data_IF_957452826161
#
_entry.id   IF_957452826161
#
_cell.length_a   1.000
_cell.length_b   1.000
_cell.length_c   1.000
_cell.angle_alpha   90.00
_cell.angle_beta   90.00
_cell.angle_gamma   90.00
#
_symmetry.space_group_name_H-M   'P 1'
#
loop_
_entity.id
_entity.type
_entity.pdbx_description
1 polymer ?
#
# COMPACT_ATOMS: atom_id res chain seq x y z
N UNK A 1 0.15 23.98 0.17
CA UNK A 1 1.54 24.75 -0.06
C UNK A 1 2.55 23.59 -0.54
N UNK A 2 2.42 22.94 -0.48
CA UNK A 2 3.41 21.42 -0.01
C UNK A 2 3.38 20.46 -1.40
N UNK A 3 2.41 20.65 -2.06
CA UNK A 3 2.16 19.80 -3.06
C UNK A 3 3.49 19.80 -4.03
N UNK A 4 3.41 21.08 -4.93
CA UNK A 4 3.96 21.40 -5.89
C UNK A 4 5.26 20.97 -5.71
N UNK A 5 6.08 20.88 -4.87
CA UNK A 5 7.57 19.99 -4.69
C UNK A 5 7.89 19.07 -4.68
N UNK A 6 6.79 17.91 -4.10
CA UNK A 6 6.56 16.61 -3.92
C UNK A 6 6.47 16.21 -5.52
N UNK A 7 5.43 17.04 -6.35
CA UNK A 7 5.09 16.67 -7.68
C UNK A 7 5.80 16.57 -9.04
N UNK A 8 7.14 17.60 -8.70
CA UNK A 8 8.45 17.91 -9.45
C UNK A 8 9.47 16.98 -8.99
N UNK A 9 9.61 16.26 -7.97
CA UNK A 9 10.08 15.31 -7.74
C UNK A 9 10.37 13.82 -8.81
N UNK A 10 11.71 13.83 -9.63
CA UNK A 10 11.49 12.53 -10.15
C UNK A 10 11.68 11.29 -10.10
N UNK A 11 12.19 11.36 -8.71
CA UNK A 11 12.50 10.12 -7.80
C UNK A 11 11.80 10.37 -6.73
N UNK A 12 10.49 9.31 -5.95
CA UNK A 12 10.32 9.41 -5.05
C UNK A 12 10.55 7.94 -4.04
N UNK A 13 10.98 7.50 -2.88
CA UNK A 13 10.84 6.78 -2.09
C UNK A 13 9.41 6.70 -1.24
N UNK A 14 8.93 5.71 -1.07
CA UNK A 14 7.83 5.89 0.24
C UNK A 14 7.77 5.24 0.87
N UNK A 15 8.04 4.58 2.61
CA UNK A 15 8.42 3.51 2.99
C UNK A 15 7.23 3.87 4.57
N UNK A 16 6.47 2.82 4.58
CA UNK A 16 5.89 3.01 5.95
C UNK A 16 5.35 4.65 6.66
N UNK A 17 4.07 4.44 5.40
CA UNK A 17 3.28 6.71 5.96
C UNK A 17 2.39 5.88 6.98
N UNK A 18 2.74 6.44 8.33
CA UNK A 18 1.68 6.14 8.96
C UNK A 18 0.45 6.83 8.89
N UNK A 19 0.02 8.40 8.30
CA UNK A 19 -0.75 8.75 8.12
C UNK A 19 -1.68 8.62 6.92
N UNK A 20 -3.20 8.03 7.17
CA UNK A 20 -3.68 7.83 6.39
C UNK A 20 -4.23 8.41 5.08
N UNK A 21 -4.60 9.90 5.50
CA UNK A 21 -4.18 11.03 4.39
C UNK A 21 -3.24 10.86 3.48
N UNK A 22 -2.13 10.66 3.81
CA UNK A 22 -0.90 10.48 3.35
C UNK A 22 -1.06 9.18 2.34
N UNK A 23 -1.56 8.20 2.98
CA UNK A 23 -0.96 7.04 2.50
C UNK A 23 -1.56 6.54 1.46
N UNK A 24 -3.15 7.27 1.27
CA UNK A 24 -4.39 7.16 0.03
C UNK A 24 -4.03 8.07 -1.24
N UNK A 25 -3.14 9.40 -0.70
CA UNK A 25 -2.84 10.52 -1.80
C UNK A 25 -1.13 9.49 -2.17
N UNK A 26 -0.58 8.49 -1.49
CA UNK A 26 0.40 8.03 -1.88
C UNK A 26 -0.51 6.92 -3.05
N UNK A 27 -1.47 6.26 -2.67
CA UNK A 27 -1.67 5.54 -3.11
C UNK A 27 -2.79 5.93 -4.56
N UNK A 28 -3.06 7.10 -4.43
CA UNK A 28 -3.77 7.47 -5.87
C UNK A 28 -2.64 7.90 -6.89
N UNK A 29 -1.56 8.64 -5.93
CA UNK A 29 -0.16 8.57 -7.32
C UNK A 29 0.15 7.42 -7.70
N UNK A 30 -0.23 6.29 -7.41
CA UNK A 30 -0.15 4.46 -8.39
C UNK A 30 -0.87 4.75 -9.68
N UNK A 31 -1.88 5.06 -8.94
CA UNK A 31 -2.62 5.12 -10.46
C UNK A 31 -3.90 3.87 -9.84
N UNK A 32 -4.82 3.81 -10.66
CA UNK A 32 -5.64 2.77 -10.87
C UNK A 32 -5.79 1.56 -11.69
N UNK A 33 -6.05 0.43 -10.92
CA UNK A 33 -6.12 -0.67 -12.44
C UNK A 33 -8.01 -1.43 -12.02
N UNK A 34 -8.35 -1.99 -13.01
CA UNK A 34 -9.86 -2.40 -12.85
C UNK A 34 -9.33 -3.71 -12.26
N UNK A 35 -9.72 -4.27 -11.39
CA UNK A 35 -10.12 -6.06 -10.78
C UNK A 35 -11.13 -6.43 -11.30
N UNK A 36 -11.63 -7.74 -11.76
CA UNK A 36 -12.74 -8.59 -11.79
C UNK A 36 -12.42 -9.27 -10.68
N UNK A 37 -13.46 -8.95 -9.67
CA UNK A 37 -13.97 -10.19 -8.68
C UNK A 37 -14.69 -10.76 -9.14
N UNK A 38 -14.48 -11.99 -8.67
CA UNK A 38 -15.28 -13.42 -9.21
C UNK A 38 -15.73 -13.65 -7.43
N UNK A 39 -17.23 -13.61 -7.36
CA UNK A 39 -17.95 -13.73 -6.10
C UNK A 39 -18.60 -15.22 -6.44
N UNK A 40 -18.18 -16.21 -5.67
CA UNK A 40 -18.75 -17.19 -5.22
C UNK A 40 -19.95 -17.50 -4.49
N UNK A 41 -21.22 -17.08 -4.53
CA UNK A 41 -22.13 -17.06 -3.62
C UNK A 41 -22.66 -18.36 -2.98
N UNK A 42 -21.98 -19.34 -2.16
CA UNK A 42 -22.10 -20.05 -1.36
C UNK A 42 -23.03 -20.04 -0.15
N UNK A 43 -24.67 -20.52 -0.97
CA UNK A 43 -25.56 -20.36 0.46
C UNK A 43 -25.87 -21.74 1.04
N UNK A 44 -25.75 -21.87 2.08
CA UNK A 44 -26.17 -23.10 2.71
C UNK A 44 -27.82 -23.42 3.01
N UNK A 45 -28.50 -24.07 2.90
CA UNK A 45 -30.12 -24.08 3.05
C UNK A 45 -29.71 -25.33 3.94
N UNK A 46 -31.06 -24.81 4.51
CA UNK A 46 -31.24 -26.31 6.11
C UNK A 46 -31.26 -27.34 5.97
N UNK A 47 -31.00 -28.15 5.06
CA UNK A 47 -31.43 -29.46 4.44
C UNK A 47 -30.15 -30.65 3.62
N UNK A 48 -28.85 -29.88 4.25
CA UNK A 48 -27.39 -30.81 4.02
C UNK A 48 -27.36 -30.87 2.29
N UNK A 49 -27.95 -30.65 1.42
CA UNK A 49 -27.97 -30.72 -0.09
C UNK A 49 -27.43 -29.37 -0.76
N UNK A 50 -26.04 -29.44 -1.05
CA UNK A 50 -25.29 -28.17 -1.67
C UNK A 50 -25.95 -28.15 -3.26
N UNK A 51 -26.70 -27.41 -3.19
CA UNK A 51 -27.46 -27.13 -4.40
C UNK A 51 -27.01 -25.91 -4.93
N UNK A 52 -25.20 -26.23 -5.98
CA UNK A 52 -24.87 -24.78 -6.03
C UNK A 52 -25.19 -23.87 -6.96
N UNK A 53 -25.90 -22.93 -6.71
CA UNK A 53 -26.96 -22.08 -7.70
C UNK A 53 -25.78 -21.07 -8.79
N UNK A 54 -25.88 -21.71 -10.12
CA UNK A 54 -24.76 -21.39 -11.10
C UNK A 54 -24.44 -19.89 -12.13
N UNK A 55 -25.25 -18.90 -10.20
CA UNK A 55 -25.58 -17.65 -10.68
C UNK A 55 -23.90 -16.97 -10.45
N UNK A 56 -23.07 -16.93 -11.94
CA UNK A 56 -21.92 -15.98 -11.80
C UNK A 56 -21.98 -14.44 -11.69
N UNK A 57 -21.90 -13.69 -10.90
CA UNK A 57 -22.32 -12.15 -10.97
C UNK A 57 -20.34 -11.83 -11.16
N UNK A 58 -19.77 -11.26 -11.92
CA UNK A 58 -19.14 -10.62 -12.48
C UNK A 58 -18.84 -9.20 -11.52
N UNK A 59 -18.45 -8.82 -10.44
CA UNK A 59 -18.10 -6.86 -10.48
C UNK A 59 -16.41 -6.78 -10.87
N UNK A 60 -16.89 -5.90 -11.52
CA UNK A 60 -15.94 -4.96 -12.05
C UNK A 60 -16.01 -4.07 -11.35
N UNK A 61 -14.49 -4.25 -10.24
CA UNK A 61 -14.09 -2.84 -9.46
C UNK A 61 -12.89 -2.00 -9.62
N UNK A 62 -12.42 -1.11 -9.67
CA UNK A 62 -11.54 -0.41 -9.34
C UNK A 62 -10.65 -0.10 -8.22
N UNK A 63 -9.45 0.03 -8.15
CA UNK A 63 -8.40 -0.61 -6.86
C UNK A 63 -7.15 0.25 -7.52
N UNK A 64 -6.69 0.92 -6.75
CA UNK A 64 -5.48 1.61 -7.00
C UNK A 64 -4.25 0.33 -6.82
N UNK A 65 -3.39 0.97 -7.46
CA UNK A 65 -1.97 -0.15 -8.10
C UNK A 65 -1.14 -0.25 -6.91
N UNK A 66 -1.09 0.32 -5.78
CA UNK A 66 -0.82 0.05 -4.89
C UNK A 66 -1.69 0.22 -4.12
N UNK A 67 -2.29 -0.29 -3.14
CA UNK A 67 -3.46 -0.43 -2.15
C UNK A 67 -2.53 0.51 -0.90
N UNK A 68 -3.34 0.97 -0.73
CA UNK A 68 -3.36 2.24 0.45
C UNK A 68 -2.94 1.47 1.46
N UNK A 69 -3.57 0.59 2.20
CA UNK A 69 -3.27 -0.49 3.33
C UNK A 69 -1.93 -1.00 3.32
N UNK A 70 -1.16 -1.28 1.68
CA UNK A 70 0.12 -1.74 1.55
C UNK A 70 1.64 -0.80 2.03
N UNK A 71 0.93 0.68 2.10
CA UNK A 71 1.91 1.64 2.57
C UNK A 71 2.13 1.81 3.77
N UNK A 72 1.49 2.00 5.09
CA UNK A 72 1.85 1.63 6.44
C UNK A 72 2.29 0.68 6.84
N UNK A 73 2.03 -0.62 6.33
CA UNK A 73 2.57 -2.35 6.59
C UNK A 73 2.80 -2.49 5.43
N UNK A 74 4.05 -2.12 4.55
CA UNK A 74 4.95 -2.71 4.10
C UNK A 74 5.23 -4.34 4.25
N UNK A 75 5.37 -5.15 3.45
CA UNK A 75 5.99 -6.40 3.73
C UNK A 75 7.43 -5.72 4.27
N UNK A 76 8.22 -6.71 5.11
CA UNK A 76 10.08 -6.69 5.39
C UNK A 76 10.28 -6.35 4.99
N UNK A 77 10.88 -5.05 4.97
CA UNK A 77 12.39 -4.53 3.83
C UNK A 77 11.84 -4.13 2.64
N UNK A 78 10.57 -4.01 2.08
CA UNK A 78 10.23 -3.34 1.56
C UNK A 78 9.56 -1.92 1.19
N UNK A 79 10.01 -1.05 0.35
CA UNK A 79 9.09 0.27 -0.02
C UNK A 79 8.90 0.24 -1.60
N UNK A 80 8.06 1.63 -1.19
CA UNK A 80 7.46 1.41 -3.45
C UNK A 80 8.63 3.03 -3.59
N UNK A 81 9.01 2.94 -5.30
CA UNK A 81 10.10 3.56 -5.78
C UNK A 81 8.82 4.30 -6.89
N UNK A 82 8.55 5.62 -6.86
CA UNK A 82 8.09 6.27 -7.80
C UNK A 82 8.79 6.94 -8.96
N UNK A 83 9.01 6.88 -9.83
CA UNK A 83 9.68 7.44 -10.71
C UNK A 83 9.11 7.88 -12.58
N UNK A 84 9.69 9.37 -12.91
CA UNK A 84 8.66 9.77 -14.01
C UNK A 84 8.22 8.45 -15.33
N UNK A 85 9.09 7.43 -15.16
CA UNK A 85 9.23 6.51 -16.53
C UNK A 85 8.59 5.78 -16.40
N UNK A 86 8.41 4.75 -15.04
CA UNK A 86 7.89 3.31 -15.29
C UNK A 86 6.62 3.83 -14.28
N UNK A 87 6.12 2.44 -14.26
CA UNK A 87 5.19 2.35 -13.22
C UNK A 87 5.71 2.24 -11.58
N UNK A 88 5.11 2.31 -10.73
CA UNK A 88 5.81 2.17 -9.12
C UNK A 88 6.42 0.79 -9.18
N UNK A 89 7.23 0.55 -8.38
CA UNK A 89 7.46 -0.88 -8.15
C UNK A 89 8.45 -0.74 -6.39
N UNK A 90 7.87 -1.89 -6.39
CA UNK A 90 8.51 -2.39 -4.91
C UNK A 90 9.84 -2.73 -4.94
N UNK A 91 10.51 -2.23 -4.15
CA UNK A 91 12.04 -2.88 -3.54
C UNK A 91 12.42 -2.75 -2.42
N UNK A 92 13.62 -3.72 -2.44
CA UNK A 92 14.08 -4.55 -1.16
C UNK A 92 15.00 -3.44 -0.65
N UNK A 93 15.02 -2.94 0.79
CA UNK A 93 15.49 -1.86 1.56
C UNK A 93 16.09 -2.69 3.11
N UNK A 94 17.33 -2.27 3.18
CA UNK A 94 17.99 -2.33 4.45
C UNK A 94 17.88 -1.55 5.71
N UNK A 95 17.10 -1.33 5.82
CA UNK A 95 17.02 -0.07 7.10
C UNK A 95 17.61 -0.37 8.60
N UNK A 96 18.95 0.57 8.56
CA UNK A 96 20.17 0.76 9.61
C UNK A 96 19.47 0.62 11.03
N UNK A 97 19.58 -0.75 11.35
CA UNK A 97 19.02 -0.52 12.92
C UNK A 97 19.86 0.50 14.17
N UNK A 98 19.09 1.28 14.19
CA UNK A 98 19.42 2.70 15.03
C UNK A 98 19.33 2.37 16.74
N UNK A 99 20.02 2.43 17.18
CA UNK A 99 20.40 2.27 18.79
C UNK A 99 19.91 3.99 19.22
N UNK A 100 18.65 4.55 19.53
CA UNK A 100 18.11 5.70 19.43
C UNK A 100 18.96 5.90 20.97
N UNK A 101 19.74 6.31 21.21
CA UNK A 101 20.21 7.37 22.21
C UNK A 101 19.70 8.66 22.93
N UNK A 102 19.57 8.88 23.72
CA UNK A 102 19.00 10.44 24.15
C UNK A 102 20.29 11.45 23.69
N UNK A 103 20.16 12.74 23.22
CA UNK A 103 21.43 13.47 23.08
C UNK A 103 22.04 14.14 24.29
N UNK A 104 21.41 13.76 25.32
CA UNK A 104 22.49 14.28 26.41
C UNK A 104 23.86 13.28 26.90
N UNK A 105 23.55 12.10 26.50
CA UNK A 105 23.54 10.86 26.83
C UNK A 105 25.05 10.39 25.97
N UNK A 106 25.28 10.84 24.71
CA UNK A 106 26.01 11.46 23.81
C UNK A 106 27.44 12.15 23.64
N UNK A 107 26.77 13.40 24.94
CA UNK A 107 27.89 14.47 24.80
C UNK A 107 28.63 15.06 25.94
N UNK A 108 28.00 13.65 26.97
CA UNK A 108 28.66 14.32 28.55
C UNK A 108 28.72 15.04 29.03
N UNK A 109 27.45 15.66 28.64
CA UNK A 109 26.97 16.72 30.29
C UNK A 109 25.97 16.00 30.60
N UNK A 110 26.29 16.26 32.42
CA UNK A 110 25.48 15.76 33.51
C UNK A 110 24.11 16.09 32.94
#
# INVERSE_FOLDING_TARGET
MSGAVVENAKFKLVYRVMDPDTAEWVARMSGTILVDDELRKAKTDNMLTETIDSERTIRQAERFFIDSNMIPEPADFVSFIFTTKTLPSASLISPIKVQKASAKNLLGFP
#
